data_IF_228337058336
#
_entry.id   IF_228337058336
#
_cell.length_a   1.000
_cell.length_b   1.000
_cell.length_c   1.000
_cell.angle_alpha   90.00
_cell.angle_beta   90.00
_cell.angle_gamma   90.00
#
_symmetry.space_group_name_H-M   'P 1'
#
loop_
_entity.id
_entity.type
_entity.pdbx_description
1 polymer ?
#
# COMPACT_ATOMS: atom_id res chain seq x y z
N UNK A 1 31.60 21.81 -19.29
CA UNK A 1 30.99 20.49 -19.49
C UNK A 1 29.58 20.03 -19.17
N UNK A 2 28.58 20.36 -20.00
CA UNK A 2 27.48 20.05 -19.19
C UNK A 2 26.83 18.58 -19.29
N UNK A 3 26.86 17.90 -18.01
CA UNK A 3 26.70 16.37 -17.77
C UNK A 3 24.86 16.16 -18.08
N UNK A 4 24.78 15.24 -19.32
CA UNK A 4 23.37 15.10 -19.51
C UNK A 4 22.97 13.52 -18.23
N UNK A 5 22.11 13.67 -17.90
CA UNK A 5 21.18 12.71 -16.58
C UNK A 5 20.45 11.68 -18.10
N UNK A 6 20.75 11.08 -18.25
CA UNK A 6 19.83 9.85 -19.20
C UNK A 6 18.98 9.39 -18.16
N UNK A 7 17.33 9.71 -18.03
CA UNK A 7 16.51 9.12 -17.28
C UNK A 7 16.54 7.86 -18.25
N UNK A 8 16.44 6.25 -17.64
CA UNK A 8 16.14 5.20 -18.09
C UNK A 8 15.01 4.61 -17.51
N UNK A 9 13.38 5.18 -18.40
CA UNK A 9 12.42 4.88 -18.35
C UNK A 9 12.26 3.08 -18.28
N UNK A 10 12.62 2.64 -16.84
CA UNK A 10 11.99 1.17 -16.60
C UNK A 10 10.72 0.92 -16.43
N UNK A 11 9.58 0.71 -17.78
CA UNK A 11 8.59 0.16 -18.06
C UNK A 11 8.21 -1.11 -17.33
N UNK A 12 7.82 -0.68 -15.91
CA UNK A 12 7.37 -2.16 -14.72
C UNK A 12 5.90 -2.56 -15.55
N UNK A 13 6.17 -3.84 -15.72
CA UNK A 13 4.63 -4.02 -16.27
C UNK A 13 3.98 -4.19 -15.35
N UNK A 14 3.39 -4.08 -14.85
CA UNK A 14 1.81 -3.91 -13.86
C UNK A 14 1.14 -5.28 -13.96
N UNK A 15 2.08 -6.38 -13.09
CA UNK A 15 0.80 -7.53 -12.71
C UNK A 15 0.17 -6.69 -12.13
N UNK A 16 -1.17 -6.94 -12.41
CA UNK A 16 -2.15 -6.70 -12.27
C UNK A 16 -2.73 -7.08 -10.52
N UNK A 17 -2.34 -6.64 -9.37
CA UNK A 17 -2.77 -7.33 -8.33
C UNK A 17 -4.04 -7.16 -8.35
N UNK A 18 -4.62 -8.01 -7.64
CA UNK A 18 -6.04 -8.12 -7.38
C UNK A 18 -6.16 -7.75 -5.91
N UNK A 19 -6.89 -6.39 -6.06
CA UNK A 19 -7.33 -6.01 -4.33
C UNK A 19 -7.80 -6.98 -3.84
N UNK A 20 -7.81 -7.15 -2.35
CA UNK A 20 -7.98 -8.58 -1.99
C UNK A 20 -9.03 -8.02 -0.93
N UNK A 21 -10.21 -6.75 -1.40
CA UNK A 21 -11.52 -6.37 -0.48
C UNK A 21 -11.54 -7.28 0.45
N UNK A 22 -11.48 -6.38 1.66
CA UNK A 22 -11.99 -7.64 2.63
C UNK A 22 -13.82 -7.04 3.51
N UNK A 23 -14.06 -6.34 2.45
CA UNK A 23 -15.26 -6.37 2.83
C UNK A 23 -15.92 -5.04 1.80
N UNK A 24 -17.27 -4.23 1.99
CA UNK A 24 -17.65 -3.44 1.76
C UNK A 24 -16.75 -2.01 2.12
N UNK A 25 -16.41 -1.05 1.59
CA UNK A 25 -15.70 -0.05 1.60
C UNK A 25 -16.42 1.42 1.76
N UNK A 26 -16.40 1.93 2.35
CA UNK A 26 -17.24 3.03 2.69
C UNK A 26 -16.69 4.43 1.92
N UNK A 27 -18.02 5.06 1.14
CA UNK A 27 -17.84 6.04 -0.16
C UNK A 27 -16.98 7.10 0.53
N UNK A 28 -16.58 7.48 1.90
CA UNK A 28 -15.75 7.92 2.15
C UNK A 28 -14.68 7.81 3.23
N UNK A 29 -14.26 6.58 2.99
CA UNK A 29 -13.50 5.88 3.76
C UNK A 29 -11.92 6.99 2.96
N UNK A 30 -10.68 6.86 3.73
CA UNK A 30 -9.59 7.38 3.27
C UNK A 30 -8.96 6.10 2.10
N UNK A 31 -7.75 7.51 1.27
CA UNK A 31 -6.92 6.42 1.13
C UNK A 31 -5.92 5.63 1.65
N UNK A 32 -5.93 5.66 2.59
CA UNK A 32 -5.24 4.72 3.38
C UNK A 32 -5.66 3.76 4.03
N UNK A 33 -7.42 3.88 4.39
CA UNK A 33 -8.24 2.65 5.06
C UNK A 33 -8.52 1.94 4.01
N UNK A 34 -8.61 2.50 2.44
CA UNK A 34 -8.82 1.51 1.45
C UNK A 34 -7.01 0.64 1.32
N UNK A 35 -6.49 1.53 1.49
CA UNK A 35 -4.90 0.62 1.21
C UNK A 35 -4.98 -0.21 2.18
N UNK A 36 -5.51 -0.46 3.60
CA UNK A 36 -5.07 -1.37 5.06
C UNK A 36 -6.36 -2.04 5.20
N UNK A 37 -7.73 -1.76 4.38
CA UNK A 37 -8.65 -2.64 3.97
C UNK A 37 -8.59 -3.68 2.33
N UNK A 38 -6.65 -3.75 2.04
CA UNK A 38 -7.01 -4.46 0.96
C UNK A 38 -7.84 -3.98 -0.32
N UNK A 39 -8.04 -2.87 -0.38
CA UNK A 39 -8.70 -2.03 -1.58
C UNK A 39 -7.59 -1.58 -2.14
N UNK A 40 -6.70 -1.14 -2.10
CA UNK A 40 -5.81 -0.61 -2.54
C UNK A 40 -5.05 -1.56 -3.97
N UNK A 41 -4.44 -0.74 -4.85
CA UNK A 41 -3.59 -1.06 -6.04
C UNK A 41 -2.32 -1.58 -5.74
N UNK A 42 -1.58 -2.41 -6.41
CA UNK A 42 -0.02 -2.51 -6.40
C UNK A 42 0.79 -0.96 -7.07
N UNK A 43 0.92 -0.74 -6.17
CA UNK A 43 2.27 0.51 -6.70
C UNK A 43 1.22 1.69 -6.10
N UNK A 44 0.16 1.43 -5.42
CA UNK A 44 -0.85 2.45 -4.87
C UNK A 44 -0.11 3.04 -3.60
N UNK A 45 0.33 4.31 -3.59
CA UNK A 45 0.62 4.79 -2.21
C UNK A 45 -0.57 5.96 -1.60
N UNK A 46 -0.10 5.87 -0.01
CA UNK A 46 -0.91 7.17 0.34
C UNK A 46 0.02 7.55 1.95
N UNK A 47 -0.34 8.92 2.64
CA UNK A 47 0.38 9.40 3.87
C UNK A 47 -0.89 9.56 4.66
N UNK A 48 -0.49 9.31 5.91
CA UNK A 48 -1.55 9.69 6.98
C UNK A 48 -1.44 10.74 6.86
N UNK A 49 -3.35 11.49 7.04
CA UNK A 49 -3.25 12.79 7.24
C UNK A 49 -3.48 12.86 8.98
N UNK A 50 -3.37 11.74 9.72
CA UNK A 50 -2.81 12.34 11.04
C UNK A 50 -1.52 12.64 11.30
N UNK A 51 -0.53 11.66 10.27
CA UNK A 51 0.59 12.23 11.02
C UNK A 51 1.41 11.85 9.54
N UNK A 52 2.05 12.91 8.81
CA UNK A 52 2.50 13.18 7.94
C UNK A 52 4.02 12.37 7.74
N UNK A 53 4.72 11.65 8.58
CA UNK A 53 6.02 10.88 8.97
C UNK A 53 5.24 9.60 8.73
N UNK A 54 4.15 9.30 8.65
CA UNK A 54 3.36 7.80 8.31
C UNK A 54 2.87 7.92 7.16
N UNK A 55 3.72 6.93 6.25
CA UNK A 55 3.10 6.54 4.79
C UNK A 55 2.70 4.71 4.52
N UNK A 56 1.87 4.80 3.56
CA UNK A 56 1.32 3.36 3.01
C UNK A 56 1.69 3.33 2.19
N UNK A 57 2.31 1.64 1.20
CA UNK A 57 2.32 1.36 -0.26
C UNK A 57 1.78 0.30 -0.30
N UNK A 58 0.97 0.15 -1.31
CA UNK A 58 0.64 -1.59 -1.92
C UNK A 58 2.01 -1.78 -2.90
N UNK A 59 2.84 -3.19 -2.27
CA UNK A 59 3.61 -3.58 -2.65
C UNK A 59 2.52 -4.74 -4.24
N UNK A 60 4.07 -5.24 -4.83
CA UNK A 60 3.57 -6.04 -6.17
C UNK A 60 2.50 -7.25 -5.24
N UNK A 61 2.80 -8.20 -4.29
CA UNK A 61 2.59 -8.68 -3.91
C UNK A 61 0.99 -8.94 -3.70
N UNK A 62 0.78 -7.58 -3.18
CA UNK A 62 -0.82 -6.99 -2.26
C UNK A 62 -0.44 -7.19 -0.86
N UNK A 63 0.84 -7.12 -0.31
CA UNK A 63 1.48 -6.56 1.36
C UNK A 63 0.72 -5.12 0.98
N UNK A 64 0.85 -4.70 1.96
CA UNK A 64 0.79 -3.06 2.81
C UNK A 64 2.43 -3.02 3.30
N UNK A 65 3.26 -1.99 2.98
CA UNK A 65 4.32 -1.67 3.55
C UNK A 65 3.66 -0.35 4.18
N UNK A 66 3.91 -0.43 5.20
CA UNK A 66 4.37 1.34 6.52
C UNK A 66 5.29 1.17 6.51
N UNK A 67 5.89 2.74 6.57
CA UNK A 67 7.05 3.31 6.99
C UNK A 67 6.54 4.76 7.83
N UNK A 68 7.19 4.45 9.06
CA UNK A 68 7.09 5.92 9.52
C UNK A 68 8.50 6.43 9.69
N UNK A 69 8.96 7.79 9.03
CA UNK A 69 9.75 8.22 8.54
C UNK A 69 10.66 8.95 10.09
N UNK A 70 9.87 9.20 10.61
CA UNK A 70 10.26 10.14 12.43
C UNK A 70 10.89 9.21 13.35
N UNK A 71 10.46 7.59 13.03
CA UNK A 71 11.40 6.58 13.73
C UNK A 71 12.20 5.79 13.01
N UNK A 72 12.49 5.84 11.70
CA UNK A 72 12.51 5.03 11.13
C UNK A 72 12.47 3.47 11.22
N UNK A 73 11.01 3.75 11.06
CA UNK A 73 10.65 2.00 11.31
C UNK A 73 9.66 1.32 9.64
N UNK A 74 9.68 0.11 9.37
CA UNK A 74 9.35 -0.44 8.24
C UNK A 74 8.49 -1.32 8.89
N UNK A 75 7.38 -1.83 8.69
CA UNK A 75 6.10 -2.52 9.13
C UNK A 75 5.92 -2.98 8.09
N UNK A 76 5.39 -4.45 7.77
CA UNK A 76 4.74 -4.88 6.77
C UNK A 76 3.05 -6.02 7.06
N UNK A 77 2.29 -5.72 6.63
CA UNK A 77 0.91 -6.23 6.93
C UNK A 77 -0.03 -7.00 5.27
N UNK A 78 -0.28 -8.11 5.60
CA UNK A 78 -1.27 -8.55 4.23
C UNK A 78 -2.57 -8.73 4.67
N UNK A 79 -2.85 -8.10 4.59
CA UNK A 79 -4.73 -7.44 4.23
C UNK A 79 -5.80 -8.56 4.08
N UNK A 80 -5.24 -9.37 3.08
CA UNK A 80 -5.76 -10.90 2.83
C UNK A 80 -5.74 -12.07 3.67
N UNK A 81 -4.66 -12.09 4.70
CA UNK A 81 -3.95 -13.07 5.13
C UNK A 81 -4.77 -12.64 6.71
N UNK A 82 -4.86 -11.26 6.96
CA UNK A 82 -5.38 -11.06 7.99
C UNK A 82 -7.05 -11.23 8.01
N UNK A 83 -7.79 -10.94 6.78
CA UNK A 83 -9.30 -11.49 6.56
C UNK A 83 -9.39 -12.83 6.68
N UNK A 84 -8.23 -13.27 6.18
CA UNK A 84 -9.17 -15.27 6.38
C UNK A 84 -8.49 -15.35 7.62
N UNK A 85 -7.72 -14.89 8.56
CA UNK A 85 -7.57 -15.31 10.16
C UNK A 85 -9.07 -14.65 10.80
N UNK A 86 -9.14 -13.63 10.64
CA UNK A 86 -10.24 -13.07 11.43
C UNK A 86 -11.52 -13.72 10.76
N UNK A 87 -11.47 -14.15 9.48
CA UNK A 87 -13.14 -15.18 9.50
C UNK A 87 -12.81 -16.36 10.32
N UNK A 88 -11.75 -17.00 10.29
CA UNK A 88 -11.55 -18.46 10.50
C UNK A 88 -11.44 -18.16 12.29
N UNK A 89 -11.67 -17.32 12.86
CA UNK A 89 -11.74 -16.96 14.09
C UNK A 89 -13.47 -17.14 14.75
N UNK A 90 -14.17 -16.61 14.00
CA UNK A 90 -15.82 -16.72 14.18
C UNK A 90 -16.11 -18.44 13.52
#
# INVERSE_FOLDING_TARGET
>A
MKTKFVTAFIVLASTATSAFATGPLSERASNVDRIVQGHGRAGESAVASSDRSVSFEVLADGRVRRTNAKYGTVTFSDPAAEALRARNRH
#
